data_IF_360400969495
#
_entry.id   IF_360400969495
#
_cell.length_a   1.000
_cell.length_b   1.000
_cell.length_c   1.000
_cell.angle_alpha   90.00
_cell.angle_beta   90.00
_cell.angle_gamma   90.00
#
_symmetry.space_group_name_H-M   'P 1'
#
loop_
_entity.id
_entity.type
_entity.pdbx_description
1 polymer ?
#
# COMPACT_ATOMS: atom_id res chain seq x y z
N UNK A 1 -18.39 33.59 -24.45
CA UNK A 1 -18.74 33.29 -25.34
C UNK A 1 -18.28 32.22 -25.78
N UNK A 2 -18.82 31.15 -26.00
CA UNK A 2 -18.10 29.89 -26.71
C UNK A 2 -18.41 30.09 -28.04
N UNK A 3 -16.94 29.46 -29.06
CA UNK A 3 -17.16 29.71 -30.18
C UNK A 3 -17.67 29.03 -30.52
N UNK A 4 -18.13 29.22 -32.25
CA UNK A 4 -19.01 28.03 -32.87
C UNK A 4 -18.33 26.92 -33.40
N UNK A 5 -17.27 26.72 -33.76
CA UNK A 5 -16.43 25.55 -34.21
C UNK A 5 -16.10 24.85 -32.65
N UNK A 6 -16.13 24.88 -31.94
CA UNK A 6 -16.08 24.34 -30.18
C UNK A 6 -17.32 23.93 -29.90
N UNK A 7 -18.54 24.57 -30.12
CA UNK A 7 -19.78 24.16 -30.06
C UNK A 7 -19.96 22.91 -30.91
N UNK A 8 -19.71 23.12 -32.26
CA UNK A 8 -20.05 21.91 -33.31
C UNK A 8 -19.51 20.91 -33.29
N UNK A 9 -18.11 20.71 -31.81
CA UNK A 9 -17.26 19.75 -32.03
C UNK A 9 -18.59 19.02 -30.31
N UNK A 10 -19.02 19.66 -30.31
CA UNK A 10 -19.67 19.19 -28.19
C UNK A 10 -21.07 19.01 -28.96
N UNK A 11 -21.42 19.25 -29.98
CA UNK A 11 -22.94 18.41 -30.11
C UNK A 11 -23.48 17.70 -30.14
N UNK A 12 -22.70 17.06 -30.84
CA UNK A 12 -22.66 15.33 -30.61
C UNK A 12 -22.73 14.78 -29.37
N UNK A 13 -21.45 14.83 -28.21
CA UNK A 13 -21.66 14.85 -26.85
C UNK A 13 -23.24 15.18 -26.35
N UNK A 14 -23.59 16.35 -26.40
CA UNK A 14 -24.48 17.14 -25.78
C UNK A 14 -25.82 16.26 -26.06
N UNK A 15 -25.93 15.93 -28.00
CA UNK A 15 -27.08 15.20 -27.96
C UNK A 15 -27.22 13.40 -27.32
N UNK A 16 -26.25 12.78 -26.99
CA UNK A 16 -26.13 11.78 -26.22
C UNK A 16 -25.93 12.01 -24.82
N UNK A 17 -26.02 13.21 -24.24
CA UNK A 17 -26.18 13.56 -23.15
C UNK A 17 -24.76 12.94 -22.73
N UNK A 18 -24.02 13.43 -22.99
CA UNK A 18 -22.53 12.87 -22.18
C UNK A 18 -21.90 14.43 -21.68
N UNK A 19 -22.29 14.93 -22.32
CA UNK A 19 -22.08 16.55 -21.88
C UNK A 19 -22.45 17.33 -20.73
N UNK A 20 -21.81 17.55 -19.80
CA UNK A 20 -21.87 18.17 -18.30
C UNK A 20 -21.34 19.36 -17.73
N UNK A 21 -21.88 19.58 -16.74
CA UNK A 21 -21.93 20.88 -15.86
C UNK A 21 -21.41 22.44 -16.66
N UNK A 22 -20.24 23.33 -16.85
CA UNK A 22 -20.35 24.82 -17.24
C UNK A 22 -20.06 24.41 -18.34
N UNK A 23 -19.55 23.47 -19.50
CA UNK A 23 -19.72 23.30 -20.76
C UNK A 23 -21.03 22.84 -21.48
N UNK A 24 -21.96 22.17 -20.56
CA UNK A 24 -23.63 22.42 -21.20
C UNK A 24 -24.21 23.47 -21.35
N UNK A 25 -24.29 24.17 -19.97
CA UNK A 25 -24.72 25.24 -19.81
C UNK A 25 -24.04 26.86 -21.08
N UNK A 26 -22.83 26.61 -21.22
CA UNK A 26 -22.16 27.44 -22.39
C UNK A 26 -22.82 27.34 -23.78
N UNK A 27 -23.00 25.95 -23.75
CA UNK A 27 -23.62 25.28 -24.98
C UNK A 27 -24.89 25.62 -25.68
N UNK A 28 -25.68 25.74 -24.37
CA UNK A 28 -27.19 25.89 -24.35
C UNK A 28 -27.04 27.19 -25.00
N UNK A 29 -26.52 28.37 -24.19
CA UNK A 29 -26.73 29.44 -24.57
C UNK A 29 -26.13 29.48 -26.14
N UNK A 30 -25.16 29.01 -26.18
CA UNK A 30 -24.77 29.30 -27.87
C UNK A 30 -25.99 28.90 -28.54
N UNK A 31 -26.54 27.55 -28.42
CA UNK A 31 -27.36 27.36 -29.33
C UNK A 31 -28.99 28.33 -29.63
N UNK A 32 -29.16 29.01 -28.34
CA UNK A 32 -29.72 29.63 -28.22
C UNK A 32 -29.53 30.95 -28.91
N UNK A 33 -28.54 31.28 -29.14
CA UNK A 33 -27.77 32.52 -30.03
C UNK A 33 -27.52 31.80 -31.72
N UNK A 34 -27.45 30.83 -31.92
CA UNK A 34 -26.92 30.09 -33.26
C UNK A 34 -27.66 29.40 -33.61
N UNK A 35 -28.66 30.05 -35.18
CA UNK A 35 -29.61 29.43 -35.79
C UNK A 35 -29.09 28.12 -36.75
N UNK A 36 -27.19 27.90 -36.63
CA UNK A 36 -27.00 26.93 -37.23
C UNK A 36 -26.69 26.11 -36.38
N UNK A 37 -26.27 26.03 -35.38
CA UNK A 37 -26.05 25.23 -34.12
C UNK A 37 -27.49 24.57 -33.88
N UNK A 38 -28.64 25.74 -33.35
CA UNK A 38 -30.13 24.99 -33.38
C UNK A 38 -30.03 23.84 -34.38
N UNK A 39 -30.19 24.21 -35.51
CA UNK A 39 -30.60 23.06 -37.19
C UNK A 39 -29.30 21.79 -36.81
N UNK A 40 -28.53 22.03 -36.78
CA UNK A 40 -27.60 20.64 -36.39
C UNK A 40 -27.89 19.93 -35.58
N UNK A 41 -28.13 20.38 -33.84
CA UNK A 41 -28.62 19.71 -33.04
C UNK A 41 -30.08 18.91 -33.13
N UNK A 42 -30.68 20.21 -34.34
CA UNK A 42 -32.01 18.74 -34.73
C UNK A 42 -32.01 17.72 -35.72
N UNK A 43 -30.90 18.05 -36.55
CA UNK A 43 -30.66 16.47 -37.14
C UNK A 43 -30.03 15.67 -36.50
N UNK A 44 -29.18 15.46 -35.77
CA UNK A 44 -28.59 14.77 -34.79
C UNK A 44 -29.37 14.19 -34.37
N UNK A 45 -30.68 14.79 -33.42
CA UNK A 45 -31.67 14.59 -32.93
C UNK A 45 -32.97 13.42 -33.55
N UNK A 46 -32.86 14.09 -34.91
CA UNK A 46 -33.71 13.04 -35.99
C UNK A 46 -32.77 11.65 -36.34
N UNK A 47 -31.62 11.75 -36.44
CA UNK A 47 -30.42 10.95 -36.67
C UNK A 47 -30.75 9.92 -35.63
N UNK A 48 -30.75 10.04 -33.84
CA UNK A 48 -30.71 9.41 -33.00
C UNK A 48 -31.92 8.58 -33.18
N UNK A 49 -32.96 9.26 -33.31
CA UNK A 49 -34.73 8.91 -33.52
C UNK A 49 -34.71 8.03 -34.19
N UNK A 50 -34.24 7.77 -35.37
CA UNK A 50 -34.35 6.97 -36.84
C UNK A 50 -33.53 5.50 -35.86
N UNK A 51 -32.04 6.02 -35.56
CA UNK A 51 -31.62 4.44 -35.12
C UNK A 51 -32.10 4.06 -33.91
N UNK A 52 -33.18 4.62 -32.77
CA UNK A 52 -33.89 3.88 -31.88
C UNK A 52 -34.75 3.08 -32.90
N UNK A 53 -35.44 3.80 -33.63
CA UNK A 53 -36.66 2.67 -34.35
C UNK A 53 -36.18 1.90 -35.53
N UNK A 54 -35.02 1.47 -35.63
CA UNK A 54 -34.23 0.98 -36.52
C UNK A 54 -34.28 -0.39 -35.29
N UNK A 55 -34.16 -0.24 -34.04
CA UNK A 55 -34.25 -1.01 -32.90
C UNK A 55 -32.38 -1.93 -32.66
N UNK A 56 -32.48 -2.16 -31.69
CA UNK A 56 -31.38 -3.15 -31.21
C UNK A 56 -31.05 -4.62 -31.85
N UNK A 57 -30.69 -4.75 -33.21
CA UNK A 57 -30.34 -6.10 -33.89
C UNK A 57 -30.01 -6.94 -32.84
N UNK A 58 -30.83 -7.80 -32.05
CA UNK A 58 -30.26 -8.74 -31.05
C UNK A 58 -29.55 -9.83 -31.91
N UNK A 59 -27.89 -10.31 -31.32
CA UNK A 59 -27.23 -11.17 -32.74
C UNK A 59 -27.74 -12.68 -32.60
N UNK A 60 -28.22 -13.36 -33.68
CA UNK A 60 -29.26 -14.42 -33.84
C UNK A 60 -28.67 -15.99 -32.67
N UNK A 61 -27.38 -15.60 -32.83
CA UNK A 61 -26.54 -16.51 -31.57
C UNK A 61 -25.54 -15.80 -31.12
N UNK A 62 -26.15 -15.34 -29.60
CA UNK A 62 -25.31 -15.08 -28.62
C UNK A 62 -23.47 -15.61 -28.33
N UNK A 63 -23.96 -16.99 -28.27
CA UNK A 63 -23.16 -17.97 -27.95
C UNK A 63 -21.92 -17.72 -28.87
N UNK A 64 -21.96 -17.98 -30.34
CA UNK A 64 -20.90 -18.27 -31.44
C UNK A 64 -20.34 -16.14 -31.77
N UNK A 65 -21.01 -15.52 -31.02
CA UNK A 65 -20.30 -14.20 -30.78
C UNK A 65 -19.83 -13.96 -29.54
N UNK A 66 -19.66 -14.63 -28.33
CA UNK A 66 -19.39 -14.04 -27.61
C UNK A 66 -17.91 -15.29 -27.74
N UNK A 67 -18.09 -16.36 -28.68
CA UNK A 67 -16.87 -17.54 -28.24
C UNK A 67 -15.96 -16.08 -30.16
N UNK A 68 -16.31 -15.90 -30.87
CA UNK A 68 -15.64 -14.69 -31.78
C UNK A 68 -14.84 -13.67 -31.18
N UNK A 69 -15.69 -13.08 -30.05
CA UNK A 69 -15.13 -12.22 -29.36
C UNK A 69 -13.96 -12.69 -28.70
N UNK A 70 -13.94 -14.03 -27.56
CA UNK A 70 -13.26 -14.23 -26.54
C UNK A 70 -12.07 -15.15 -28.08
N UNK A 71 -12.27 -15.19 -28.80
CA UNK A 71 -10.57 -16.42 -29.60
C UNK A 71 -9.74 -14.99 -30.30
N UNK A 72 -10.73 -13.48 -30.31
CA UNK A 72 -10.10 -12.32 -30.60
C UNK A 72 -9.61 -11.74 -29.71
N UNK A 73 -9.80 -11.26 -28.61
CA UNK A 73 -9.33 -11.19 -27.28
C UNK A 73 -7.98 -12.17 -26.72
N UNK A 74 -8.00 -13.36 -26.70
CA UNK A 74 -7.34 -14.32 -26.91
C UNK A 74 -5.92 -13.90 -27.37
N UNK A 75 -6.06 -13.73 -28.79
CA UNK A 75 -4.83 -13.53 -29.50
C UNK A 75 -4.31 -11.83 -29.47
N UNK A 76 -5.05 -10.81 -29.04
CA UNK A 76 -4.53 -9.38 -29.20
C UNK A 76 -3.73 -9.62 -27.87
N UNK A 77 -2.26 -9.48 -28.55
CA UNK A 77 -1.22 -9.16 -27.03
C UNK A 77 -1.66 -8.19 -26.13
N UNK A 78 -2.27 -8.30 -24.71
CA UNK A 78 -2.46 -7.58 -23.64
C UNK A 78 -1.56 -6.17 -24.05
N UNK A 79 -1.82 -5.34 -23.73
CA UNK A 79 -1.14 -4.04 -23.90
C UNK A 79 -0.90 -3.71 -22.37
N UNK A 80 -0.12 -4.61 -21.66
CA UNK A 80 0.47 -4.25 -19.90
C UNK A 80 0.86 -2.87 -20.17
N UNK A 81 0.41 -2.06 -19.77
CA UNK A 81 0.67 -0.20 -19.97
C UNK A 81 2.15 -0.78 -19.16
N UNK A 82 3.48 0.44 -19.91
CA UNK A 82 4.44 0.31 -19.47
C UNK A 82 4.89 1.03 -17.71
N UNK A 83 3.69 1.59 -17.33
CA UNK A 83 3.67 1.70 -16.04
C UNK A 83 3.45 0.50 -14.95
N UNK A 84 2.86 -0.46 -15.33
CA UNK A 84 2.60 -1.68 -14.86
C UNK A 84 3.84 -2.01 -14.05
N UNK A 85 5.00 -2.45 -15.54
CA UNK A 85 6.12 -3.00 -15.45
C UNK A 85 6.86 -2.32 -14.29
N UNK A 86 7.11 -0.60 -14.82
CA UNK A 86 7.68 -0.28 -13.81
C UNK A 86 7.61 -0.49 -12.06
N UNK A 87 6.18 -0.53 -11.57
CA UNK A 87 5.81 -0.68 -10.53
C UNK A 87 6.42 -2.23 -9.82
N UNK A 88 6.53 -3.39 -10.86
CA UNK A 88 6.79 -4.36 -10.51
C UNK A 88 8.92 -4.36 -9.89
N UNK A 89 8.78 -3.77 -11.08
CA UNK A 89 10.24 -3.70 -10.87
C UNK A 89 10.37 -2.61 -9.24
N UNK A 90 10.28 -2.25 -9.42
CA UNK A 90 10.63 -1.29 -7.65
C UNK A 90 10.25 -1.87 -6.71
N UNK A 91 9.28 -2.39 -6.85
CA UNK A 91 8.61 -3.30 -5.62
C UNK A 91 9.66 -4.55 -5.75
N UNK A 92 10.33 -5.24 -6.54
CA UNK A 92 11.79 -6.19 -6.13
C UNK A 92 12.65 -5.24 -6.01
N UNK A 93 13.39 -4.61 -6.35
CA UNK A 93 14.40 -3.77 -5.92
C UNK A 93 14.58 -3.59 -4.60
N UNK A 94 13.28 -3.24 -3.57
CA UNK A 94 12.96 -2.54 -2.68
C UNK A 94 12.99 -4.14 -1.49
N UNK A 95 12.44 -4.87 -2.01
CA UNK A 95 12.70 -6.15 -0.97
C UNK A 95 14.22 -6.70 -0.22
N UNK A 96 15.49 -6.32 -0.99
CA UNK A 96 16.61 -7.21 -0.61
C UNK A 96 17.38 -6.30 0.55
N UNK A 97 16.41 -4.99 0.33
CA UNK A 97 17.04 -3.52 0.73
C UNK A 97 17.06 -4.25 2.72
N UNK A 98 15.68 -4.33 3.11
CA UNK A 98 15.24 -4.61 4.43
C UNK A 98 16.32 -5.19 4.66
N UNK A 99 16.71 -6.73 4.01
CA UNK A 99 17.61 -8.08 4.20
C UNK A 99 19.01 -7.18 4.47
N UNK A 100 19.43 -6.43 3.66
CA UNK A 100 20.82 -5.46 3.85
C UNK A 100 20.90 -5.11 5.28
N UNK A 101 19.88 -4.25 5.60
CA UNK A 101 19.47 -3.26 6.84
C UNK A 101 19.81 -3.96 7.69
N UNK A 102 18.96 -5.06 8.41
CA UNK A 102 19.18 -5.45 9.16
C UNK A 102 20.41 -6.79 9.12
N UNK A 103 21.14 -7.05 8.35
CA UNK A 103 22.40 -7.87 8.39
C UNK A 103 23.57 -6.86 8.83
N UNK A 104 23.34 -5.44 8.47
CA UNK A 104 24.28 -4.40 8.63
C UNK A 104 24.29 -3.71 10.18
N UNK A 105 22.87 -3.79 10.96
CA UNK A 105 22.70 -3.80 12.23
C UNK A 105 23.25 -4.73 13.00
N UNK A 106 23.34 -5.97 12.80
CA UNK A 106 24.29 -7.20 13.49
C UNK A 106 25.84 -7.18 13.06
N UNK A 107 25.88 -6.60 12.19
CA UNK A 107 27.29 -6.52 12.02
C UNK A 107 27.86 -5.52 12.58
N UNK A 108 26.84 -3.79 12.72
CA UNK A 108 27.36 -2.99 13.57
C UNK A 108 27.44 -3.49 15.17
N UNK A 109 26.18 -4.27 15.47
CA UNK A 109 26.18 -4.94 17.56
C UNK A 109 27.81 -5.71 17.54
N UNK A 110 27.59 -6.65 16.56
CA UNK A 110 29.19 -6.89 16.86
C UNK A 110 29.99 -6.66 17.01
N UNK A 111 30.67 -5.88 16.19
CA UNK A 111 31.78 -4.75 16.14
C UNK A 111 31.42 -3.91 17.41
N UNK A 112 30.55 -3.25 17.78
CA UNK A 112 30.52 -2.58 18.91
C UNK A 112 30.91 -3.56 20.47
N UNK A 113 30.45 -4.51 20.51
CA UNK A 113 30.85 -5.47 21.78
C UNK A 113 32.33 -6.38 21.51
N UNK A 114 32.42 -6.18 20.33
CA UNK A 114 34.08 -6.67 20.20
C UNK A 114 34.87 -5.15 20.44
N UNK A 115 34.51 -4.32 20.07
CA UNK A 115 35.43 -3.06 20.69
C UNK A 115 35.28 -2.43 21.83
N UNK A 116 34.26 -3.29 22.76
CA UNK A 116 34.61 -2.79 23.99
C UNK A 116 35.32 -2.95 24.94
N UNK A 117 36.23 -2.26 25.48
CA UNK A 117 37.39 -2.70 25.99
C UNK A 117 37.14 -3.37 27.36
N UNK A 118 37.62 -4.95 27.68
CA UNK A 118 37.46 -5.15 28.81
C UNK A 118 37.32 -3.98 30.25
N UNK A 119 36.46 -3.85 30.20
CA UNK A 119 36.54 -3.04 31.92
C UNK A 119 35.77 -4.30 32.71
N UNK A 120 36.75 -4.94 32.95
CA UNK A 120 36.58 -6.03 34.37
C UNK A 120 36.19 -4.72 35.56
N UNK A 121 34.95 -4.77 36.21
CA UNK A 121 35.09 -4.09 37.28
C UNK A 121 36.58 -4.65 38.27
N UNK A 122 37.22 -4.34 38.47
CA UNK A 122 38.22 -4.74 39.87
C UNK A 122 37.12 -4.71 40.72
N UNK A 123 36.55 -5.99 41.05
CA UNK A 123 35.81 -5.84 42.48
C UNK A 123 36.70 -5.86 43.68
N UNK A 124 36.62 -4.74 44.12
CA UNK A 124 37.84 -4.60 45.46
C UNK A 124 36.41 -4.59 46.19
N UNK A 125 36.06 -6.02 46.63
CA UNK A 125 35.11 -6.05 47.43
C UNK A 125 36.08 -5.74 48.78
N UNK A 126 36.19 -4.73 50.06
CA UNK A 126 36.38 -4.26 50.51
C UNK A 126 37.00 -5.11 51.66
N UNK A 127 38.01 -5.49 52.65
CA UNK A 127 37.96 -6.38 53.57
C UNK A 127 36.88 -6.17 54.65
N UNK A 128 36.25 -5.57 54.95
CA UNK A 128 35.26 -5.32 55.82
C UNK A 128 34.25 -5.73 55.12
N UNK A 129 33.61 -5.66 54.22
CA UNK A 129 32.76 -6.51 53.21
C UNK A 129 32.71 -8.19 53.12
N UNK A 130 34.00 -8.60 52.75
CA UNK A 130 33.84 -9.72 52.82
C UNK A 130 33.45 -10.56 54.06
N UNK A 131 34.06 -10.31 55.60
CA UNK A 131 33.52 -10.07 56.62
C UNK A 131 32.39 -10.44 57.09
N UNK A 132 31.71 -9.33 56.78
CA UNK A 132 29.98 -9.01 57.01
C UNK A 132 29.90 -10.46 56.28
N UNK A 133 30.07 -10.96 55.00
CA UNK A 133 29.64 -12.10 53.93
C UNK A 133 29.80 -13.22 54.92
N UNK A 134 31.26 -13.61 54.96
CA UNK A 134 31.39 -14.75 55.91
C UNK A 134 30.97 -14.98 57.14
N UNK A 135 30.54 -13.99 58.06
CA UNK A 135 29.94 -14.26 59.56
C UNK A 135 28.25 -14.65 59.18
N UNK A 136 27.66 -13.83 58.03
CA UNK A 136 26.53 -14.79 57.84
C UNK A 136 26.09 -16.15 57.71
N UNK A 137 27.38 -16.61 57.01
CA UNK A 137 27.82 -17.92 57.12
C UNK A 137 28.15 -18.86 57.67
N UNK A 138 28.18 -18.79 59.05
CA UNK A 138 28.53 -19.59 60.09
C UNK A 138 27.69 -20.04 60.86
N UNK A 139 26.82 -20.67 60.83
CA UNK A 139 25.64 -21.21 61.94
C UNK A 139 26.13 -21.88 62.82
N UNK A 140 27.59 -22.32 63.49
CA UNK A 140 27.60 -22.68 64.17
C UNK A 140 28.34 -22.14 65.34
N UNK A 141 29.15 -20.48 64.90
CA UNK A 141 29.65 -19.70 65.79
C UNK A 141 28.95 -19.57 67.10
N UNK A 142 27.14 -18.80 66.32
CA UNK A 142 26.38 -18.33 67.56
C UNK A 142 26.07 -19.76 68.47
N UNK A 143 26.19 -20.41 68.60
CA UNK A 143 26.04 -21.57 68.94
C UNK A 143 26.90 -21.57 71.09
N UNK A 144 28.42 -20.71 70.02
CA UNK A 144 29.42 -21.48 71.42
C UNK A 144 29.21 -20.02 72.34
N UNK A 145 28.65 -18.74 71.24
CA UNK A 145 28.56 -17.52 72.20
C UNK A 145 27.22 -17.13 73.15
N UNK A 146 26.14 -18.41 72.67
CA UNK A 146 25.01 -18.06 73.40
C UNK A 146 25.30 -19.18 74.30
N UNK A 147 26.13 -19.49 75.14
CA UNK A 147 26.71 -20.35 75.88
C UNK A 147 25.11 -21.54 76.30
N UNK A 148 24.99 -22.29 74.93
CA UNK A 148 23.82 -23.37 75.20
C UNK A 148 24.64 -24.83 74.97
N UNK A 149 24.69 -25.51 75.69
CA UNK A 149 24.72 -27.12 75.74
C UNK A 149 24.43 -27.76 74.65
N UNK A 150 25.39 -28.44 73.92
CA UNK A 150 24.34 -29.50 72.82
C UNK A 150 23.74 -30.23 73.65
N UNK A 151 22.17 -30.26 72.90
CA UNK A 151 21.49 -31.21 73.10
C UNK A 151 22.37 -32.73 73.21
N UNK A 152 22.30 -33.66 74.03
CA UNK A 152 22.33 -34.80 74.32
C UNK A 152 21.99 -35.99 73.21
N UNK A 153 21.96 -35.92 71.74
CA UNK A 153 21.64 -37.13 71.18
C UNK A 153 22.51 -38.41 71.46
N UNK A 154 22.28 -39.70 72.60
CA UNK A 154 22.40 -40.85 72.33
C UNK A 154 21.53 -41.05 71.83
N UNK A 155 22.03 -42.83 71.04
CA UNK A 155 20.77 -43.63 69.60
C UNK A 155 19.84 -44.15 70.26
#
# INVERSE_FOLDING_TARGET
MMKHEKAMQLLADYAVGRLKGRAKIALEQHISECPICERELKALQQTEKLLREVGLVRPSNPKLMLTRIRSATAQSPRVQSKAWQWRTIWGYLWKPAIGFALLALVAAATLSLWRQPSDRPELSVSYEQYHRLVSWSNPLGNWFEAGLSMPNTQP
#
